data_IF_448454042273
#
_entry.id   IF_448454042273
#
_cell.length_a   1.000
_cell.length_b   1.000
_cell.length_c   1.000
_cell.angle_alpha   90.00
_cell.angle_beta   90.00
_cell.angle_gamma   90.00
#
_symmetry.space_group_name_H-M   'P 1'
#
loop_
_entity.id
_entity.type
_entity.pdbx_description
1 polymer ?
#
# COMPACT_ATOMS: atom_id res chain seq x y z
N UNK A 1 0.67 -2.18 6.19
CA UNK A 1 1.45 -2.03 4.92
C UNK A 1 2.24 -0.56 4.98
N UNK A 2 3.73 -0.48 4.25
CA UNK A 2 4.37 0.16 4.16
C UNK A 2 4.04 1.03 3.37
N UNK A 3 4.45 2.65 2.98
CA UNK A 3 4.31 2.97 1.81
C UNK A 3 5.37 4.29 1.62
N UNK A 4 6.20 4.61 0.32
CA UNK A 4 7.70 4.92 0.43
C UNK A 4 8.16 4.23 1.04
N UNK A 5 9.65 5.19 1.72
CA UNK A 5 10.89 4.52 2.36
C UNK A 5 10.90 5.02 4.14
N UNK A 6 11.13 4.55 5.01
CA UNK A 6 11.69 5.10 6.25
C UNK A 6 12.79 4.56 6.81
N UNK A 7 13.71 6.18 6.87
CA UNK A 7 14.65 5.91 7.61
C UNK A 7 14.51 5.26 8.74
N UNK A 8 15.95 4.68 9.47
CA UNK A 8 15.66 4.29 10.99
C UNK A 8 15.66 5.87 11.82
N UNK A 9 15.71 6.56 11.59
CA UNK A 9 15.61 7.54 12.27
C UNK A 9 14.20 8.82 11.93
N UNK A 10 13.77 8.15 11.21
CA UNK A 10 12.47 9.16 10.70
C UNK A 10 11.21 8.52 11.38
N UNK A 11 10.42 9.30 12.08
CA UNK A 11 9.17 9.04 12.58
C UNK A 11 8.20 8.26 11.59
N UNK A 12 6.98 7.24 12.08
CA UNK A 12 6.28 6.98 11.83
C UNK A 12 5.01 7.34 11.66
N UNK A 13 4.12 7.63 10.70
CA UNK A 13 2.72 7.66 10.70
C UNK A 13 1.97 6.47 10.53
N UNK A 14 1.28 6.24 11.18
CA UNK A 14 0.17 5.07 11.27
C UNK A 14 -1.10 5.54 10.27
N UNK A 15 -1.98 5.34 9.55
CA UNK A 15 -2.86 6.03 9.11
C UNK A 15 -3.86 4.80 8.65
N UNK A 16 -5.45 5.13 8.33
CA UNK A 16 -6.36 4.14 7.83
C UNK A 16 -6.86 4.58 6.68
N UNK A 17 -6.90 4.07 5.22
CA UNK A 17 -7.61 4.45 4.40
C UNK A 17 -8.27 3.19 4.03
N UNK A 18 -9.62 3.31 3.43
CA UNK A 18 -10.49 2.40 3.12
C UNK A 18 -9.90 1.44 1.49
N UNK A 19 -9.07 1.57 1.34
CA UNK A 19 -7.88 0.72 0.33
C UNK A 19 -8.50 -0.59 0.47
N UNK A 20 -9.18 -1.25 -0.89
CA UNK A 20 -9.78 -2.80 -1.17
C UNK A 20 -8.69 -2.88 -2.37
N UNK A 21 -8.43 -4.99 -2.15
CA UNK A 21 -7.99 -5.23 -3.28
C UNK A 21 -8.98 -5.43 -4.22
N UNK A 22 -8.25 -4.89 -5.10
CA UNK A 22 -8.92 -4.86 -6.79
C UNK A 22 -9.59 -5.89 -7.37
N UNK A 23 -8.88 -6.79 -6.69
CA UNK A 23 -9.55 -8.74 -7.28
C UNK A 23 -10.51 -9.23 -6.29
N UNK A 24 -10.73 -9.06 -4.73
CA UNK A 24 -11.41 -9.42 -3.93
C UNK A 24 -11.78 -8.71 -2.85
N UNK A 25 -12.01 -7.81 -2.92
CA UNK A 25 -12.46 -6.61 -1.50
C UNK A 25 -11.96 -6.38 -0.98
N UNK A 26 -10.91 -7.31 -0.36
CA UNK A 26 -10.55 -7.44 1.05
C UNK A 26 -9.62 -5.94 1.11
N UNK A 27 -9.80 -5.52 2.20
CA UNK A 27 -9.36 -4.18 2.89
C UNK A 27 -7.86 -4.49 3.45
N UNK A 28 -6.89 -3.71 3.07
CA UNK A 28 -5.73 -3.40 4.04
C UNK A 28 -5.75 -3.84 5.47
N UNK A 29 -4.88 -4.97 5.94
CA UNK A 29 -5.36 -5.18 7.40
C UNK A 29 -4.07 -4.46 8.33
N UNK A 30 -4.74 -4.36 9.33
CA UNK A 30 -3.73 -3.64 10.47
C UNK A 30 -3.51 -2.03 10.06
N UNK A 31 -3.97 -1.16 8.68
CA UNK A 31 -4.32 -0.04 8.41
C UNK A 31 -2.76 0.66 7.55
N UNK A 32 -2.03 1.63 7.35
CA UNK A 32 -0.72 1.84 6.67
C UNK A 32 0.05 2.45 7.51
N UNK A 33 1.47 2.89 6.81
CA UNK A 33 1.73 3.48 7.93
C UNK A 33 3.22 3.96 6.25
N UNK A 34 3.95 5.58 6.51
CA UNK A 34 4.70 6.29 6.14
C UNK A 34 5.45 6.90 6.84
N UNK A 35 6.83 7.44 6.98
CA UNK A 35 7.36 8.60 7.32
C UNK A 35 6.71 9.79 7.31
N UNK A 36 6.59 10.57 8.61
CA UNK A 36 5.88 11.58 8.67
C UNK A 36 6.52 13.12 7.73
N UNK A 37 7.88 12.81 7.20
CA UNK A 37 8.13 13.45 5.90
C UNK A 37 7.42 13.04 4.84
N UNK A 38 7.63 11.89 4.31
CA UNK A 38 6.62 11.61 2.99
C UNK A 38 5.04 12.06 3.17
N UNK A 39 4.60 11.51 4.22
CA UNK A 39 2.95 11.59 4.30
C UNK A 39 2.31 13.49 4.04
N UNK A 40 1.98 12.89 2.77
CA UNK A 40 1.27 14.25 2.69
C UNK A 40 1.85 15.01 1.70
N UNK A 41 2.83 14.71 1.42
CA UNK A 41 3.57 15.14 -0.25
C UNK A 41 3.10 15.05 -1.36
N UNK A 42 3.23 15.52 -2.23
CA UNK A 42 2.76 15.41 -3.67
C UNK A 42 3.00 13.69 -4.18
N UNK A 43 4.10 13.27 -4.18
CA UNK A 43 4.48 11.68 -4.45
C UNK A 43 3.99 10.38 -3.54
N UNK A 44 3.23 11.12 -2.23
CA UNK A 44 2.28 10.36 -1.34
C UNK A 44 1.32 10.34 -1.89
N UNK A 45 0.58 11.55 -2.40
CA UNK A 45 -0.34 11.66 -3.58
C UNK A 45 -0.64 10.52 -4.59
N UNK A 46 0.36 10.96 -5.17
CA UNK A 46 0.61 10.07 -6.39
C UNK A 46 0.71 8.66 -6.31
N UNK A 47 1.43 8.24 -5.04
CA UNK A 47 1.32 6.83 -4.81
C UNK A 47 0.50 5.90 -4.75
N UNK A 48 -0.54 6.80 -2.87
CA UNK A 48 -1.33 6.60 -2.83
C UNK A 48 -2.94 6.27 -3.55
N UNK A 49 -2.84 6.92 -4.52
CA UNK A 49 -3.90 6.95 -5.38
C UNK A 49 -3.51 6.11 -6.43
N UNK A 50 -2.07 5.63 -6.87
CA UNK A 50 -1.65 4.22 -8.09
C UNK A 50 -1.83 3.15 -6.76
N UNK A 51 -1.58 2.88 -5.60
CA UNK A 51 -2.16 2.26 -4.89
C UNK A 51 -3.34 1.46 -4.91
N UNK A 52 -3.87 2.87 -4.20
CA UNK A 52 -5.63 2.34 -4.75
C UNK A 52 -6.17 1.95 -5.98
N UNK A 53 -5.64 2.43 -7.34
CA UNK A 53 -6.32 1.49 -8.09
C UNK A 53 -5.44 0.02 -8.53
N UNK A 54 -4.17 -0.30 -8.06
CA UNK A 54 -3.83 -1.35 -7.97
C UNK A 54 -3.49 -2.20 -7.39
N UNK A 55 -4.02 -2.16 -5.75
CA UNK A 55 -3.70 -2.54 -4.65
C UNK A 55 -4.28 -4.10 -4.79
N UNK A 56 -3.74 -5.32 -5.00
CA UNK A 56 -3.86 -6.36 -4.35
C UNK A 56 -3.18 -6.95 -3.63
N UNK A 57 -4.18 -7.50 -2.61
CA UNK A 57 -3.69 -9.14 -1.32
C UNK A 57 -2.77 -9.42 -1.84
N UNK A 58 -2.01 -10.18 -0.41
CA UNK A 58 -0.79 -11.28 -0.64
C UNK A 58 -1.40 -12.52 -1.26
N UNK A 59 -2.35 -12.90 -0.95
CA UNK A 59 -3.14 -13.63 -1.85
C UNK A 59 -3.22 -13.85 -3.03
N UNK A 60 -4.04 -12.62 -3.41
CA UNK A 60 -4.48 -11.87 -4.73
C UNK A 60 -3.26 -11.53 -5.70
N UNK A 61 -2.16 -11.81 -5.30
CA UNK A 61 -0.95 -10.93 -5.77
C UNK A 61 0.03 -12.34 -6.01
N UNK A 62 -0.04 -13.38 -5.21
CA UNK A 62 0.62 -14.59 -5.26
C UNK A 62 -0.18 -15.47 -6.35
N UNK A 63 -1.42 -15.44 -6.31
CA UNK A 63 -2.27 -16.19 -7.55
C UNK A 63 -1.73 -15.67 -9.10
N UNK A 64 -1.77 -14.33 -9.32
CA UNK A 64 -1.52 -13.32 -10.22
C UNK A 64 -0.13 -13.90 -10.68
N UNK A 65 0.96 -14.12 -9.70
CA UNK A 65 2.49 -14.46 -9.93
C UNK A 65 2.30 -15.74 -10.46
N UNK A 66 1.60 -16.96 -10.34
CA UNK A 66 1.47 -18.04 -10.80
C UNK A 66 1.06 -18.28 -11.63
N UNK A 67 -0.17 -17.66 -12.22
CA UNK A 67 -0.57 -17.24 -13.23
C UNK A 67 -0.28 -16.95 -14.36
N UNK A 68 0.94 -15.92 -14.39
CA UNK A 68 1.71 -15.15 -15.21
C UNK A 68 2.97 -16.06 -15.84
N UNK A 69 2.90 -17.12 -14.44
CA UNK A 69 4.00 -18.56 -15.52
C UNK A 69 3.80 -19.49 -16.02
N UNK A 70 2.57 -19.14 -16.37
CA UNK A 70 2.16 -20.06 -17.31
C UNK A 70 2.12 -19.98 -18.53
#
# INVERSE_FOLDING_TARGET
MIIGKINKNEKKIKFHLDIKCTKCGKSVPGGMQASEKYFGSDLFKIEIDNFKKNYLCGICRDKKRLADKK
#
